data_IF_162907052583
#
_entry.id   IF_162907052583
#
_cell.length_a   1.000
_cell.length_b   1.000
_cell.length_c   1.000
_cell.angle_alpha   90.00
_cell.angle_beta   90.00
_cell.angle_gamma   90.00
#
_symmetry.space_group_name_H-M   'P 1'
#
loop_
_entity.id
_entity.type
_entity.pdbx_description
1 polymer ?
#
# COMPACT_ATOMS: atom_id res chain seq x y z
N UNK A 1 1.22 -25.12 18.56
CA UNK A 1 1.28 -23.36 17.41
C UNK A 1 0.72 -22.46 17.69
N UNK A 2 1.50 -21.43 18.05
CA UNK A 2 1.41 -20.03 18.23
C UNK A 2 1.45 -19.01 17.33
N UNK A 3 0.87 -18.13 17.55
CA UNK A 3 0.36 -16.91 16.50
C UNK A 3 1.90 -16.33 16.27
N UNK A 4 2.03 -16.41 14.67
CA UNK A 4 2.87 -15.92 14.47
C UNK A 4 3.10 -14.54 14.80
N UNK A 5 5.04 -14.31 14.98
CA UNK A 5 5.32 -13.36 15.39
C UNK A 5 5.89 -12.11 14.40
N UNK A 6 6.30 -12.68 13.24
CA UNK A 6 7.04 -11.60 12.41
C UNK A 6 7.00 -12.97 10.96
N UNK A 7 7.12 -12.36 9.90
CA UNK A 7 6.82 -12.51 8.31
C UNK A 7 7.72 -11.84 7.60
N UNK A 8 8.22 -12.59 6.84
CA UNK A 8 8.81 -11.76 5.64
C UNK A 8 8.70 -11.52 4.78
N UNK A 9 8.39 -11.06 3.59
CA UNK A 9 7.64 -10.71 2.39
C UNK A 9 8.61 -9.69 1.33
N UNK A 10 7.94 -9.47 -0.13
CA UNK A 10 8.08 -8.94 -0.76
C UNK A 10 7.49 -8.19 -1.24
N UNK A 11 7.69 -7.04 -1.54
CA UNK A 11 6.55 -6.30 -2.41
C UNK A 11 7.32 -5.25 -3.36
N UNK A 12 7.05 -5.11 -4.35
CA UNK A 12 7.72 -4.40 -5.08
C UNK A 12 9.04 -4.42 -5.61
N UNK A 13 9.37 -5.50 -5.61
CA UNK A 13 11.24 -6.20 -5.26
C UNK A 13 11.91 -5.51 -4.22
N UNK A 14 11.04 -4.81 -3.10
CA UNK A 14 11.19 -4.63 -1.77
C UNK A 14 11.16 -5.75 -0.86
N UNK A 15 11.90 -6.48 0.42
CA UNK A 15 12.00 -6.92 1.27
C UNK A 15 11.38 -6.18 2.11
N UNK A 16 9.93 -6.72 2.92
CA UNK A 16 9.64 -6.11 4.66
C UNK A 16 9.83 -7.27 5.69
N UNK A 17 9.48 -6.61 6.65
CA UNK A 17 9.71 -7.12 8.13
C UNK A 17 8.52 -7.08 8.92
N UNK A 18 7.47 -7.59 8.15
CA UNK A 18 5.84 -7.56 8.90
C UNK A 18 6.67 -8.09 10.78
N UNK A 19 6.18 -7.06 12.08
CA UNK A 19 6.23 -8.08 12.95
C UNK A 19 4.93 -7.66 13.67
N UNK A 20 4.32 -8.76 14.54
CA UNK A 20 2.98 -8.32 15.35
C UNK A 20 3.51 -8.26 16.83
N UNK A 21 3.53 -6.39 17.17
CA UNK A 21 3.99 -5.80 18.10
C UNK A 21 2.85 -5.65 19.15
N UNK A 22 1.75 -6.03 18.80
CA UNK A 22 0.29 -5.46 19.61
C UNK A 22 0.33 -4.44 19.25
N UNK A 23 -0.82 -3.27 20.46
CA UNK A 23 -1.41 -2.52 20.56
C UNK A 23 -0.76 -1.18 20.53
N UNK A 24 0.46 -0.98 20.91
CA UNK A 24 1.69 -0.30 21.32
C UNK A 24 1.32 0.92 20.47
N UNK A 25 1.96 0.45 19.50
CA UNK A 25 2.12 1.22 18.03
C UNK A 25 1.25 1.11 17.06
N UNK A 26 0.75 2.34 16.43
CA UNK A 26 -0.15 3.08 15.24
C UNK A 26 0.41 3.66 14.50
N UNK A 27 0.23 3.01 13.01
CA UNK A 27 0.64 3.45 11.89
C UNK A 27 0.28 5.06 11.46
N UNK A 28 1.08 5.75 11.39
CA UNK A 28 1.13 7.47 11.08
C UNK A 28 1.44 7.56 9.13
N UNK A 29 0.78 8.72 9.04
CA UNK A 29 1.04 9.16 7.67
C UNK A 29 2.89 9.28 7.38
N UNK A 30 3.53 9.24 7.97
CA UNK A 30 5.07 9.08 7.99
C UNK A 30 5.37 8.38 7.20
N UNK A 31 5.13 7.20 6.75
CA UNK A 31 5.68 6.27 6.06
C UNK A 31 4.80 6.02 4.66
N UNK A 32 5.05 6.16 3.37
CA UNK A 32 3.87 5.59 2.17
C UNK A 32 4.79 4.89 1.66
N UNK A 33 3.93 3.92 0.67
CA UNK A 33 4.57 3.52 -0.40
C UNK A 33 4.30 4.13 -1.85
N UNK A 34 5.18 4.25 -2.40
CA UNK A 34 4.63 4.75 -3.94
C UNK A 34 4.77 3.36 -4.90
N UNK A 35 3.88 3.56 -5.71
CA UNK A 35 4.04 2.33 -7.07
C UNK A 35 3.52 3.39 -8.03
N UNK A 36 4.62 2.79 -8.78
CA UNK A 36 4.95 3.40 -10.61
C UNK A 36 3.50 2.36 -11.23
N UNK A 37 2.92 3.03 -11.82
CA UNK A 37 2.05 2.41 -12.37
C UNK A 37 1.72 2.57 -13.69
N UNK A 38 1.71 1.60 -14.78
CA UNK A 38 2.67 1.71 -15.93
C UNK A 38 1.52 2.61 -17.16
N UNK A 39 -0.29 2.60 -16.62
CA UNK A 39 -1.28 2.87 -17.29
C UNK A 39 -2.56 3.21 -16.41
N UNK A 40 -3.14 3.59 -17.15
CA UNK A 40 -4.66 4.15 -16.25
C UNK A 40 -5.17 2.67 -15.44
N UNK A 41 -5.21 1.85 -16.46
CA UNK A 41 -5.81 0.54 -16.05
C UNK A 41 -4.94 -0.56 -14.92
N UNK A 42 -3.61 -0.28 -15.09
CA UNK A 42 -3.06 -0.72 -13.95
C UNK A 42 -3.45 0.25 -12.45
N UNK A 43 -3.58 1.63 -12.91
CA UNK A 43 -4.18 2.35 -11.34
C UNK A 43 -5.33 2.06 -10.95
N UNK A 44 -6.27 1.83 -12.00
CA UNK A 44 -8.25 1.20 -11.33
C UNK A 44 -7.91 0.10 -11.04
N UNK A 45 -6.93 -1.00 -11.63
CA UNK A 45 -6.66 -2.51 -10.79
C UNK A 45 -6.77 -2.57 -9.23
N UNK A 46 -5.59 -1.89 -9.09
CA UNK A 46 -4.85 -1.71 -7.75
C UNK A 46 -5.70 -1.03 -6.84
N UNK A 47 -6.75 0.12 -7.32
CA UNK A 47 -7.10 0.84 -6.85
C UNK A 47 -8.55 0.60 -5.92
N UNK A 48 -9.22 -0.63 -7.06
CA UNK A 48 -10.23 -1.24 -6.80
C UNK A 48 -10.07 -2.52 -5.95
N UNK A 49 -8.89 -3.49 -5.99
CA UNK A 49 -8.51 -4.07 -5.09
C UNK A 49 -7.84 -4.02 -4.19
N UNK A 50 -7.87 -2.28 -3.24
CA UNK A 50 -7.47 -1.72 -2.35
C UNK A 50 -8.52 -1.30 -1.63
N UNK A 51 -9.35 -1.05 -2.49
CA UNK A 51 -10.38 -0.72 -1.34
C UNK A 51 -11.56 -1.94 -1.60
N UNK A 52 -11.56 -3.02 -1.86
CA UNK A 52 -12.35 -4.00 -1.86
C UNK A 52 -11.81 -5.00 -0.90
N UNK A 53 -10.50 -4.43 -0.83
CA UNK A 53 -9.68 -5.09 1.05
C UNK A 53 -9.87 -4.45 1.97
N UNK A 54 -10.67 -3.28 1.76
CA UNK A 54 -11.21 -2.18 2.98
C UNK A 54 -10.23 -1.04 3.22
N UNK A 55 -9.47 -0.89 1.71
CA UNK A 55 -8.69 0.12 2.07
C UNK A 55 -9.40 1.48 1.84
N UNK A 56 -9.68 3.16 2.57
CA UNK A 56 -10.27 3.89 2.52
C UNK A 56 -9.55 5.40 1.16
N UNK A 57 -10.22 5.81 0.27
CA UNK A 57 -9.34 6.85 -0.47
C UNK A 57 -9.45 8.05 0.65
N UNK A 58 -8.49 8.58 0.27
CA UNK A 58 -8.64 9.56 0.74
C UNK A 58 -8.19 11.30 -0.67
N UNK A 59 -7.52 12.14 0.33
CA UNK A 59 -7.59 13.24 -1.09
C UNK A 59 -6.19 13.15 -2.16
N UNK A 60 -6.61 13.82 -3.24
CA UNK A 60 -5.24 13.49 -4.58
C UNK A 60 -4.92 12.77 -4.51
N UNK A 61 -5.44 10.86 -4.83
CA UNK A 61 -4.75 9.62 -5.44
C UNK A 61 -4.44 9.22 -4.26
N UNK A 62 -4.26 9.35 -3.14
CA UNK A 62 -4.16 8.85 -1.83
C UNK A 62 -4.61 7.69 -1.31
N UNK A 63 -4.87 6.37 -1.05
CA UNK A 63 -5.29 5.41 -0.56
C UNK A 63 -4.39 5.13 0.67
N UNK A 64 -5.86 4.54 2.25
CA UNK A 64 -4.99 3.92 3.48
C UNK A 64 -5.42 2.88 3.70
N UNK A 65 -4.41 2.15 3.66
CA UNK A 65 -5.16 0.57 4.21
C UNK A 65 -5.10 0.10 5.49
N UNK A 66 -6.38 -0.92 5.90
CA UNK A 66 -7.32 -1.04 7.19
C UNK A 66 -5.79 -1.48 8.05
N UNK A 67 -5.04 -1.71 7.16
CA UNK A 67 -3.78 -2.38 8.46
C UNK A 67 -2.32 -2.21 8.13
N UNK A 68 -2.18 -1.05 7.44
CA UNK A 68 -1.45 -0.29 7.13
C UNK A 68 -0.24 -0.34 5.78
N UNK A 69 0.17 0.89 5.68
CA UNK A 69 0.75 1.33 4.14
C UNK A 69 -0.32 2.58 3.47
N UNK A 70 0.10 3.66 3.20
CA UNK A 70 -0.73 4.54 2.10
C UNK A 70 0.00 4.32 0.94
N UNK A 71 -0.99 3.61 -0.18
CA UNK A 71 -0.25 3.51 -1.46
C UNK A 71 -0.73 5.42 -2.14
N UNK A 72 0.46 5.95 -2.82
CA UNK A 72 0.27 6.76 -3.59
C UNK A 72 0.61 6.11 -5.37
N UNK A 73 -0.21 6.08 -5.82
CA UNK A 73 -0.34 5.27 -6.93
C UNK A 73 -1.02 6.48 -7.57
N UNK A 74 -0.40 7.31 -8.02
CA UNK A 74 -0.94 8.81 -8.71
C UNK A 74 -2.01 8.78 -10.11
N UNK A 75 -3.35 9.11 -9.61
CA UNK A 75 -4.34 9.05 -10.49
C UNK A 75 -4.18 9.48 -11.79
N UNK A 76 -3.31 10.02 -12.05
CA UNK A 76 -2.49 10.47 -12.82
C UNK A 76 -1.37 9.97 -13.58
N UNK A 77 -0.90 9.29 -14.62
CA UNK A 77 0.08 8.75 -14.89
C UNK A 77 0.50 10.02 -15.71
N UNK A 78 2.14 9.89 -15.09
CA UNK A 78 2.87 11.03 -15.45
C UNK A 78 3.62 10.39 -16.88
N UNK A 79 3.22 10.22 -17.63
CA UNK A 79 4.00 9.62 -18.89
C UNK A 79 4.22 8.68 -19.23
N UNK A 80 3.69 7.73 -20.09
CA UNK A 80 4.05 6.82 -21.01
C UNK A 80 5.19 6.88 -21.34
N UNK A 81 6.34 7.56 -20.74
CA UNK A 81 7.57 7.19 -21.97
C UNK A 81 9.16 7.41 -21.04
N UNK A 82 9.42 5.84 -20.56
CA UNK A 82 10.54 5.72 -20.26
C UNK A 82 10.87 3.90 -21.69
#
# INVERSE_FOLDING_TARGET
DGPVSSAEFVVGGQLFLGYNGGSYFSFSEGVSLYVDCADQAEVDEYWDKLVKAGATPTQCGWIKDVRSLLADCPATVHGADR
#
